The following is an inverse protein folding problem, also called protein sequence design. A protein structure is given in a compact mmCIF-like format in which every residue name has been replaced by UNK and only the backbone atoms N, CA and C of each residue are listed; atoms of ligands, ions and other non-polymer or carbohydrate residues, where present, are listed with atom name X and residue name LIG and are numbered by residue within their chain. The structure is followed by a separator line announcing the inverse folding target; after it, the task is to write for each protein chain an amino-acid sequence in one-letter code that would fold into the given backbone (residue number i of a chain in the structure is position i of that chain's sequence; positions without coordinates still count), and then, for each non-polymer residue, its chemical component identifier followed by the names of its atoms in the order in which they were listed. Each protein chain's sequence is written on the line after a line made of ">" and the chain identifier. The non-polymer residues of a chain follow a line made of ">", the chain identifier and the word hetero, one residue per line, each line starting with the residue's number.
data_IF_855044000605
#
_entry.id   IF_855044000605
#
_cell.length_a   1.000
_cell.length_b   1.000
_cell.length_c   1.000
_cell.angle_alpha   90.00
_cell.angle_beta   90.00
_cell.angle_gamma   90.00
#
_symmetry.space_group_name_H-M   'P 1'
#
loop_
_entity.id
_entity.type
_entity.pdbx_description
1 polymer ?
#
# COMPACT_ATOMS: atom_id res chain seq x y z
N UNK A 1 -5.27 -20.99 -20.40
CA UNK A 1 -5.84 -20.03 -20.68
C UNK A 1 -4.96 -19.40 -19.13
N UNK A 2 -4.39 -17.99 -19.20
CA UNK A 2 -4.11 -17.64 -17.85
C UNK A 2 -5.15 -16.63 -17.53
N UNK A 3 -5.52 -16.72 -16.27
CA UNK A 3 -6.91 -16.75 -15.90
C UNK A 3 -6.75 -14.92 -15.85
N UNK A 4 -7.79 -14.41 -16.72
CA UNK A 4 -8.25 -12.79 -16.57
C UNK A 4 -8.72 -12.60 -15.06
N UNK A 5 -7.73 -12.58 -14.34
CA UNK A 5 -8.37 -11.74 -12.92
C UNK A 5 -8.21 -10.50 -13.44
N UNK A 6 -8.99 -9.95 -13.42
CA UNK A 6 -9.57 -8.35 -13.39
C UNK A 6 -8.17 -7.93 -12.78
N UNK A 7 -7.47 -7.06 -13.52
CA UNK A 7 -6.44 -6.16 -12.37
C UNK A 7 -7.24 -5.05 -11.39
N UNK A 8 -6.93 -6.11 -10.59
CA UNK A 8 -7.78 -5.84 -9.13
C UNK A 8 -7.37 -4.32 -8.48
N UNK A 9 -8.22 -3.16 -9.06
CA UNK A 9 -7.66 -1.98 -8.59
C UNK A 9 -7.39 -2.37 -7.23
N UNK A 10 -6.25 -1.30 -6.85
CA UNK A 10 -5.78 -1.71 -5.47
C UNK A 10 -5.99 0.24 -4.97
N UNK A 11 -7.01 0.13 -3.68
CA UNK A 11 -6.82 1.40 -2.69
C UNK A 11 -5.81 1.42 -2.00
N UNK A 12 -5.12 2.80 -1.69
CA UNK A 12 -4.52 2.46 -0.74
C UNK A 12 -4.53 4.16 -0.02
N UNK A 13 -4.62 4.03 1.22
CA UNK A 13 -5.30 4.95 2.39
C UNK A 13 -3.87 4.95 3.38
N UNK A 14 -4.19 6.19 3.53
CA UNK A 14 -2.88 6.99 4.34
C UNK A 14 -3.82 8.22 5.40
N UNK A 15 -4.05 7.43 6.29
CA UNK A 15 -4.88 7.91 7.44
C UNK A 15 -4.39 9.16 8.05
N UNK A 16 -5.00 9.87 8.12
CA UNK A 16 -4.40 11.72 8.40
C UNK A 16 -3.78 12.56 7.31
N UNK A 17 -3.37 11.53 6.28
CA UNK A 17 -2.65 12.78 5.11
C UNK A 17 -3.35 12.81 3.63
N UNK A 18 -3.94 11.94 3.10
CA UNK A 18 -4.30 12.07 1.72
C UNK A 18 -6.05 11.25 2.18
N UNK A 19 -6.98 11.44 1.33
CA UNK A 19 -8.10 10.31 0.67
C UNK A 19 -7.43 9.09 0.24
N UNK A 20 -8.21 7.81 -0.05
CA UNK A 20 -8.33 6.78 -0.50
C UNK A 20 -7.46 7.18 -1.83
N UNK A 21 -6.94 6.37 -2.14
CA UNK A 21 -6.43 6.80 -3.57
C UNK A 21 -6.37 5.41 -4.23
N UNK A 22 -7.23 5.27 -5.53
CA UNK A 22 -7.40 4.28 -6.65
C UNK A 22 -6.35 3.87 -7.49
N UNK A 23 -5.77 2.76 -8.03
CA UNK A 23 -4.43 2.54 -8.75
C UNK A 23 -5.00 0.73 -9.81
N UNK A 24 -4.89 0.98 -10.90
CA UNK A 24 -4.96 0.26 -12.09
C UNK A 24 -4.14 -0.78 -11.52
N UNK A 25 -3.52 -1.35 -10.68
CA UNK A 25 -2.01 -1.91 -10.38
C UNK A 25 -1.44 -1.62 -9.33
N UNK A 26 -1.15 -3.21 -8.74
CA UNK A 26 -0.59 -3.11 -7.61
C UNK A 26 0.74 -2.20 -7.47
N UNK A 27 1.90 -2.72 -9.13
CA UNK A 27 2.94 -1.98 -9.09
C UNK A 27 3.05 -0.49 -9.28
N UNK A 28 1.59 0.29 -10.01
CA UNK A 28 1.49 1.55 -9.95
C UNK A 28 1.10 2.02 -8.71
N UNK A 29 0.85 1.65 -7.90
CA UNK A 29 -0.07 1.76 -5.97
C UNK A 29 1.62 2.04 -5.38
N UNK A 30 2.55 1.04 -5.76
CA UNK A 30 3.69 0.82 -5.06
C UNK A 30 4.26 2.14 -5.37
N UNK A 31 4.51 2.12 -6.50
CA UNK A 31 5.81 3.21 -6.71
C UNK A 31 5.03 4.62 -6.44
N UNK A 32 3.73 4.87 -6.75
CA UNK A 32 3.23 5.84 -6.58
C UNK A 32 3.32 6.78 -4.96
N UNK A 33 2.92 5.40 -4.05
CA UNK A 33 2.87 5.76 -2.83
C UNK A 33 4.66 5.73 -2.31
N UNK A 34 5.35 4.96 -3.01
CA UNK A 34 7.12 5.25 -2.07
C UNK A 34 6.87 6.69 -2.51
N UNK A 35 6.23 7.33 -3.69
CA UNK A 35 6.81 8.58 -4.77
C UNK A 35 6.63 9.91 -3.41
N UNK A 36 5.33 9.57 -2.79
CA UNK A 36 4.89 10.20 -1.80
C UNK A 36 5.43 10.31 -0.67
N UNK A 37 5.70 8.79 0.51
CA UNK A 37 6.42 8.04 1.64
C UNK A 37 7.72 9.07 2.17
N UNK A 38 8.16 8.53 0.50
CA UNK A 38 9.53 9.23 0.52
C UNK A 38 10.01 10.75 1.01
N UNK A 39 8.47 11.66 1.00
CA UNK A 39 8.82 13.06 1.19
C UNK A 39 8.33 13.04 2.44
N UNK A 40 7.69 12.28 2.84
CA UNK A 40 7.49 12.52 4.67
C UNK A 40 8.18 12.61 5.77
N UNK A 41 8.36 13.56 6.15
CA UNK A 41 9.26 13.73 7.54
C UNK A 41 9.44 12.42 8.33
N UNK A 42 9.40 11.07 8.11
CA UNK A 42 9.58 9.80 8.46
C UNK A 42 11.15 9.75 9.37
N UNK A 43 11.11 8.89 10.52
CA UNK A 43 12.20 8.58 11.34
C UNK A 43 13.13 7.69 10.28
N UNK A 44 14.56 7.15 10.05
CA UNK A 44 15.31 6.05 9.77
C UNK A 44 14.76 4.95 9.20
N UNK A 45 14.02 4.53 11.02
CA UNK A 45 13.68 3.21 10.34
C UNK A 45 12.37 2.70 9.91
N UNK A 46 11.31 4.03 9.51
CA UNK A 46 10.66 3.66 8.69
C UNK A 46 10.47 4.24 7.41
N UNK A 47 11.63 5.12 7.22
CA UNK A 47 11.92 4.72 5.64
C UNK A 47 12.49 3.89 5.56
N UNK A 48 13.65 3.13 5.83
CA UNK A 48 14.07 2.12 5.82
C UNK A 48 12.71 0.39 5.67
N UNK A 49 11.71 0.88 6.44
CA UNK A 49 10.57 -0.64 6.64
C UNK A 49 9.79 -0.14 4.96
N UNK A 50 10.08 1.25 5.08
CA UNK A 50 8.60 1.29 3.68
C UNK A 50 9.47 1.34 2.12
N UNK A 51 10.79 1.10 2.19
CA UNK A 51 11.34 0.98 1.36
C UNK A 51 11.65 -0.53 0.86
N UNK A 52 11.36 -1.19 1.84
CA UNK A 52 11.31 -2.61 2.20
C UNK A 52 10.31 -3.27 1.51
N UNK A 53 9.09 -3.13 1.80
CA UNK A 53 8.11 -3.12 1.40
C UNK A 53 7.43 -2.54 -0.03
N UNK A 54 7.65 -0.91 -0.62
CA UNK A 54 7.46 -0.07 -1.46
C UNK A 54 8.16 -0.41 -2.27
N UNK A 55 9.40 -0.36 -2.59
CA UNK A 55 10.85 0.10 -3.71
C UNK A 55 11.77 -1.27 -4.03
N UNK A 56 11.31 -2.20 -3.40
CA UNK A 56 12.02 -3.34 -3.56
C UNK A 56 11.70 -4.29 -4.74
N UNK A 57 13.03 -4.85 -5.65
CA UNK A 57 12.79 -5.23 -6.75
C UNK A 57 11.03 -6.54 -6.50
N UNK A 58 11.26 -7.08 -5.26
CA UNK A 58 10.22 -7.84 -5.11
C UNK A 58 8.93 -7.84 -4.28
N UNK A 59 9.09 -5.86 -4.37
CA UNK A 59 7.63 -5.77 -3.29
C UNK A 59 6.54 -6.22 -3.99
N UNK A 60 6.35 -6.08 -5.41
CA UNK A 60 4.84 -6.48 -5.89
C UNK A 60 4.67 -8.03 -5.52
N UNK A 61 5.43 -8.54 -5.43
CA UNK A 61 5.10 -10.38 -5.15
C UNK A 61 4.67 -10.15 -3.40
N UNK A 62 5.93 -9.98 -2.78
CA UNK A 62 5.40 -10.08 -1.13
C UNK A 62 4.49 -9.44 -1.09
N UNK A 63 3.93 -7.70 -1.71
CA UNK A 63 2.64 -7.56 -1.06
C UNK A 63 1.72 -8.18 -1.71
N UNK A 64 1.50 -8.92 -2.97
CA UNK A 64 0.69 -9.46 -3.73
C UNK A 64 0.41 -11.32 -2.42
N UNK A 65 1.21 -11.56 -2.03
CA UNK A 65 1.01 -12.50 -1.49
C UNK A 65 0.64 -12.19 0.08
N UNK A 66 1.10 -11.43 0.66
CA UNK A 66 0.07 -10.83 1.87
C UNK A 66 -1.27 -10.02 2.07
N UNK A 67 -1.74 -9.99 0.41
CA UNK A 67 -3.26 -9.45 -0.02
C UNK A 67 -3.48 -10.60 0.36
N UNK A 68 -3.00 -11.58 -0.51
CA UNK A 68 -4.00 -12.92 -0.93
C UNK A 68 -3.95 -13.58 0.80
N UNK A 69 -3.25 -13.22 1.64
CA UNK A 69 -3.25 -13.78 3.04
C UNK A 69 -4.22 -13.02 3.95
N UNK A 70 -3.81 -11.60 3.87
CA UNK A 70 -4.43 -10.99 5.20
C UNK A 70 -5.81 -10.04 4.73
N UNK A 71 -5.91 -10.02 3.01
CA UNK A 71 -6.87 -8.94 2.50
C UNK A 71 -6.38 -7.26 2.29
N UNK A 72 -5.35 -7.19 3.31
CA UNK A 72 -4.93 -5.95 3.25
C UNK A 72 -3.49 -5.76 4.03
N UNK A 73 -2.36 -4.42 3.32
CA UNK A 73 -1.34 -4.59 3.74
C UNK A 73 -1.78 -3.32 4.83
N UNK A 74 -1.34 -3.29 6.09
CA UNK A 74 -1.12 -2.34 7.08
C UNK A 74 0.46 -2.03 7.39
N UNK A 75 0.48 -0.82 7.67
CA UNK A 75 2.46 -0.42 8.19
C UNK A 75 1.92 1.10 8.88
N UNK A 76 1.92 0.91 9.88
CA UNK A 76 2.31 1.94 11.18
C UNK A 76 3.63 2.73 10.89
N UNK A 77 3.12 4.31 11.37
CA UNK A 77 4.22 4.44 11.10
C UNK A 77 4.42 6.16 12.26
N UNK A 78 5.41 7.21 12.46
CA UNK A 78 5.15 8.11 13.27
C UNK A 78 5.29 9.65 11.93
N UNK A 79 4.22 9.95 12.47
CA UNK A 79 5.09 11.66 12.07
C UNK A 79 4.63 12.69 13.41
N UNK A 80 5.29 14.14 13.15
CA UNK A 80 5.19 14.91 14.27
C UNK A 80 4.11 15.39 15.23
N UNK A 81 2.58 15.17 13.81
CA UNK A 81 1.73 14.86 14.55
C UNK A 81 0.93 13.85 15.15
N UNK A 82 1.66 12.86 15.01
CA UNK A 82 0.91 11.85 15.80
C UNK A 82 1.52 10.19 14.94
N UNK A 83 0.57 9.13 14.92
CA UNK A 83 0.77 7.80 14.38
C UNK A 83 -0.05 8.08 13.45
N UNK A 84 0.13 7.66 12.39
CA UNK A 84 -0.25 7.27 10.95
C UNK A 84 -0.35 5.52 10.86
N UNK A 85 -1.57 5.45 9.55
CA UNK A 85 -1.97 4.64 9.12
C UNK A 85 -1.34 4.29 7.35
N UNK A 86 -0.46 3.77 6.51
CA UNK A 86 -0.47 3.33 5.39
C UNK A 86 -1.64 1.62 5.54
N UNK A 87 -2.01 1.48 4.48
CA UNK A 87 -3.25 0.62 3.84
C UNK A 87 -3.46 0.67 2.83
N UNK A 88 -3.36 -0.49 2.24
CA UNK A 88 -3.29 -1.41 0.99
C UNK A 88 -4.24 -2.11 0.67
N UNK A 89 -5.01 -2.11 0.07
CA UNK A 89 -6.01 -3.28 0.05
C UNK A 89 -7.03 -3.49 -1.53
N UNK A 90 -6.86 -4.64 -2.20
CA UNK A 90 -7.81 -4.52 -3.22
C UNK A 90 -8.92 -3.93 -3.17
N UNK A 91 -9.67 -3.23 -4.08
CA UNK A 91 -10.71 -2.85 -4.33
C UNK A 91 -11.57 -3.51 -5.27
N UNK A 92 -12.36 -4.55 -4.10
CA UNK A 92 -13.19 -5.56 -3.95
C UNK A 92 -14.28 -5.24 -3.42
N UNK A 93 -15.65 -4.66 -4.33
CA UNK A 93 -17.20 -4.65 -4.05
C UNK A 93 -16.77 -5.36 -2.59
N UNK A 94 -17.34 -4.73 -1.48
CA UNK A 94 -17.74 -5.25 -0.20
C UNK A 94 -19.17 -5.80 -0.53
N UNK A 95 -19.03 -7.17 -0.55
CA UNK A 95 -20.23 -7.75 -0.58
C UNK A 95 -20.80 -7.31 1.15
N UNK A 96 -22.03 -7.03 1.36
CA UNK A 96 -22.35 -6.23 2.61
C UNK A 96 -22.54 -7.92 3.33
N UNK A 97 -21.94 -7.59 4.79
CA UNK A 97 -22.97 -8.69 6.21
C UNK A 97 -23.89 -7.96 6.11
#
# INVERSE_FOLDING_TARGET
>A
MPNDRTADVVVVELTGVTPPAYFPSLPTALAATWAVVKLLPLDHVDRCAFELVLARPRSAQYVTERLEREGALNLTFALPDGPHLLRLHPNRPQLGS
#
